data_IF_783546231066
#
_entry.id   IF_783546231066
#
_cell.length_a   1.000
_cell.length_b   1.000
_cell.length_c   1.000
_cell.angle_alpha   90.00
_cell.angle_beta   90.00
_cell.angle_gamma   90.00
#
_symmetry.space_group_name_H-M   'P 1'
#
loop_
_entity.id
_entity.type
_entity.pdbx_description
1 polymer ?
#
# COMPACT_ATOMS: atom_id res chain seq x y z
N UNK A 1 23.69 -0.26 18.99
CA UNK A 1 22.40 -1.13 18.14
C UNK A 1 22.87 -0.68 16.38
N UNK A 2 23.00 -2.12 15.76
CA UNK A 2 22.99 -1.92 14.48
C UNK A 2 21.51 -2.04 13.83
N UNK A 3 21.37 -0.96 13.35
CA UNK A 3 19.74 -0.82 12.46
C UNK A 3 19.47 -2.58 11.74
N UNK A 4 18.15 -2.33 11.66
CA UNK A 4 17.51 -3.38 11.15
C UNK A 4 17.45 -4.05 9.68
N UNK A 5 18.20 -4.67 8.93
CA UNK A 5 18.11 -4.49 8.02
C UNK A 5 16.97 -4.89 6.47
N UNK A 6 17.02 -4.66 5.71
CA UNK A 6 15.51 -5.00 4.85
C UNK A 6 15.47 -6.27 4.67
N UNK A 7 14.07 -6.63 4.94
CA UNK A 7 13.37 -7.71 4.98
C UNK A 7 14.09 -8.80 3.66
N UNK A 8 14.72 -10.16 3.84
CA UNK A 8 15.29 -10.65 2.51
C UNK A 8 14.19 -11.19 1.26
N UNK A 9 12.70 -11.36 1.93
CA UNK A 9 11.87 -11.32 0.87
C UNK A 9 11.41 -9.82 -0.01
N UNK A 10 12.28 -8.83 0.28
CA UNK A 10 11.84 -7.76 -0.22
C UNK A 10 10.59 -6.86 -0.19
N UNK A 11 9.94 -6.12 -0.66
CA UNK A 11 9.09 -5.36 -0.31
C UNK A 11 7.60 -5.16 -1.33
N UNK A 12 6.35 -5.13 -1.14
CA UNK A 12 5.47 -5.37 -1.99
C UNK A 12 4.72 -3.97 -1.25
N UNK A 13 4.30 -2.89 -3.07
CA UNK A 13 3.96 -1.86 -2.48
C UNK A 13 2.37 -1.86 -2.65
N UNK A 14 1.88 -1.64 -1.93
CA UNK A 14 -0.10 -1.34 -1.88
C UNK A 14 -0.15 0.17 -1.59
N UNK A 15 -1.34 0.33 -2.96
CA UNK A 15 -2.42 1.78 -2.85
C UNK A 15 -4.01 1.11 -3.09
N UNK A 16 -4.46 1.75 -2.58
CA UNK A 16 -5.97 1.58 -2.72
C UNK A 16 -6.36 2.72 -2.87
N UNK A 17 -7.66 2.77 -3.17
CA UNK A 17 -8.90 3.71 -3.27
C UNK A 17 -10.36 2.71 -2.98
N UNK A 18 -10.81 3.35 -2.16
CA UNK A 18 -12.08 3.01 -1.74
C UNK A 18 -13.63 3.29 -1.42
N UNK A 19 -14.43 2.53 -1.03
CA UNK A 19 -15.91 3.60 -1.24
C UNK A 19 -16.41 4.17 0.12
N UNK A 20 -15.48 4.37 1.14
CA UNK A 20 -15.55 4.65 2.44
C UNK A 20 -14.01 4.50 3.06
N UNK A 21 -14.50 4.71 4.47
CA UNK A 21 -13.63 4.94 5.28
C UNK A 21 -13.58 3.56 6.42
N UNK A 22 -14.59 3.14 6.01
CA UNK A 22 -14.69 1.35 7.03
C UNK A 22 -14.89 -0.03 6.12
N UNK A 23 -13.61 -0.82 6.71
CA UNK A 23 -13.38 -1.96 5.64
C UNK A 23 -14.60 -3.16 6.41
N UNK A 24 -14.98 -3.63 5.48
CA UNK A 24 -16.17 -4.94 5.43
C UNK A 24 -17.52 -4.35 5.40
N UNK A 25 -17.68 -2.75 5.49
CA UNK A 25 -18.94 -1.91 4.82
C UNK A 25 -18.45 -1.08 3.63
N UNK A 26 -17.06 -0.61 3.74
CA UNK A 26 -17.02 0.07 2.32
C UNK A 26 -16.28 -0.99 1.67
N UNK A 27 -15.34 -0.90 0.62
CA UNK A 27 -15.21 -1.84 -0.65
C UNK A 27 -13.94 -0.90 -1.51
N UNK A 28 -13.03 -2.08 -1.80
CA UNK A 28 -11.99 -2.06 -2.13
C UNK A 28 -12.36 -1.29 -4.21
N UNK A 29 -12.30 -0.24 -4.45
CA UNK A 29 -12.49 0.13 -6.06
C UNK A 29 -11.62 0.26 -6.54
N UNK A 30 -10.22 0.80 -6.29
CA UNK A 30 -9.43 0.74 -7.10
C UNK A 30 -7.74 0.05 -6.07
N UNK A 31 -7.17 -0.68 -6.94
CA UNK A 31 -6.20 -1.37 -6.09
C UNK A 31 -4.73 -1.49 -7.41
N UNK A 32 -3.73 -1.17 -6.65
CA UNK A 32 -2.47 -1.29 -7.46
C UNK A 32 -1.20 -1.92 -5.82
N UNK A 33 -0.89 -3.36 -6.23
CA UNK A 33 -0.02 -3.76 -5.55
C UNK A 33 1.34 -3.96 -6.48
N UNK A 34 2.32 -3.46 -5.97
CA UNK A 34 3.48 -3.89 -6.46
C UNK A 34 4.65 -4.60 -5.72
N UNK A 35 5.42 -5.57 -6.53
CA UNK A 35 6.45 -6.40 -6.10
C UNK A 35 7.63 -5.87 -6.38
N UNK A 36 8.79 -5.69 -5.75
CA UNK A 36 9.88 -4.87 -5.95
C UNK A 36 11.16 -6.06 -5.95
N UNK A 37 12.18 -5.69 -6.79
CA UNK A 37 12.97 -6.65 -7.11
C UNK A 37 14.43 -6.01 -5.64
N UNK A 38 15.58 -6.42 -5.71
CA UNK A 38 16.63 -6.20 -5.04
C UNK A 38 17.12 -4.75 -5.11
N UNK A 39 16.86 -4.64 -6.67
CA UNK A 39 17.30 -2.83 -6.88
C UNK A 39 15.85 -1.95 -6.93
N UNK A 40 15.03 -2.16 -5.82
CA UNK A 40 13.92 -1.82 -5.55
C UNK A 40 12.94 -1.17 -7.04
N UNK A 41 13.10 -2.27 -8.51
CA UNK A 41 12.25 -1.68 -9.18
C UNK A 41 10.81 -2.86 -9.10
N UNK A 42 9.51 -2.33 -10.02
CA UNK A 42 8.86 -3.06 -9.72
C UNK A 42 8.97 -4.18 -10.70
N UNK A 43 9.28 -5.81 -10.59
CA UNK A 43 8.81 -6.71 -10.93
C UNK A 43 7.82 -7.53 -10.98
N UNK A 44 6.66 -7.42 -10.36
CA UNK A 44 5.74 -8.04 -10.65
C UNK A 44 4.39 -6.87 -9.98
N UNK A 45 3.21 -6.78 -10.57
CA UNK A 45 2.39 -5.75 -10.57
C UNK A 45 0.68 -6.60 -10.31
N UNK A 46 -0.06 -6.00 -9.56
CA UNK A 46 -1.74 -6.28 -9.79
C UNK A 46 -2.00 -4.58 -10.07
N UNK A 47 -2.58 -4.42 -10.87
CA UNK A 47 -3.46 -3.03 -11.14
C UNK A 47 -4.76 -3.41 -11.95
N UNK A 48 -5.36 -3.28 -11.10
CA UNK A 48 -6.94 -3.22 -11.77
C UNK A 48 -7.86 -2.24 -10.74
N UNK A 49 -8.65 -1.41 -11.54
CA UNK A 49 -10.05 -1.06 -10.83
C UNK A 49 -10.89 -2.03 -10.73
N UNK A 50 -12.07 -2.23 -9.81
CA UNK A 50 -12.69 -3.40 -8.81
C UNK A 50 -13.80 -2.75 -9.09
N UNK A 51 -15.12 -4.06 -9.08
CA UNK A 51 -16.70 -3.75 -9.01
C UNK A 51 -17.27 -4.10 -7.53
N UNK A 52 -17.08 -3.24 -6.57
CA UNK A 52 -17.32 -3.17 -5.61
C UNK A 52 -18.56 -4.02 -5.33
N UNK A 53 -20.01 -3.83 -5.77
CA UNK A 53 -20.99 -3.86 -6.04
C UNK A 53 -21.95 -3.87 -5.32
N UNK A 54 -21.30 -1.96 -4.74
CA UNK A 54 -22.05 -1.20 -3.52
C UNK A 54 -21.35 0.55 -4.36
N UNK A 55 -22.45 1.44 -3.93
CA UNK A 55 -21.98 2.70 -4.46
C UNK A 55 -20.49 2.98 -4.12
N UNK A 56 -20.20 3.48 -5.14
CA UNK A 56 -18.81 3.61 -5.06
C UNK A 56 -18.27 4.60 -3.93
N UNK A 57 -19.01 5.37 -3.82
CA UNK A 57 -18.55 7.00 -2.75
C UNK A 57 -18.16 7.91 -3.43
N UNK A 58 -17.77 8.94 -2.87
CA UNK A 58 -17.44 10.00 -3.07
C UNK A 58 -16.48 10.54 -4.38
N UNK A 59 -17.34 10.61 -6.06
CA UNK A 59 -16.42 10.67 -6.68
C UNK A 59 -15.38 12.21 -6.49
N UNK A 60 -15.90 12.81 -6.27
CA UNK A 60 -15.03 14.07 -5.85
C UNK A 60 -13.51 13.93 -5.61
N UNK A 61 -13.33 12.94 -4.23
CA UNK A 61 -12.03 12.28 -4.11
C UNK A 61 -11.43 11.28 -4.98
N UNK A 62 -12.15 10.78 -5.40
CA UNK A 62 -11.30 9.41 -6.42
C UNK A 62 -11.84 9.15 -7.86
N UNK A 63 -12.53 10.21 -8.27
CA UNK A 63 -13.01 10.00 -9.42
C UNK A 63 -13.68 9.11 -10.08
N UNK A 64 -14.23 7.55 -9.44
CA UNK A 64 -14.66 6.46 -9.83
C UNK A 64 -16.41 6.69 -9.96
N UNK A 65 -16.78 6.30 -11.03
CA UNK A 65 -18.40 6.44 -10.85
C UNK A 65 -18.67 4.82 -11.07
N UNK A 66 -19.88 4.50 -10.39
CA UNK A 66 -20.44 3.36 -10.68
C UNK A 66 -20.10 2.66 -12.27
N UNK A 67 -20.65 3.56 -12.82
CA UNK A 67 -20.37 3.47 -14.69
C UNK A 67 -19.55 3.01 -15.06
N UNK A 68 -18.06 3.33 -14.31
CA UNK A 68 -16.48 3.09 -14.71
C UNK A 68 -16.53 1.93 -14.35
N UNK A 69 -17.02 1.07 -12.94
CA UNK A 69 -16.61 0.38 -12.02
C UNK A 69 -17.63 -1.21 -12.59
N UNK A 70 -19.14 -1.16 -13.51
CA UNK A 70 -20.21 -1.80 -13.43
C UNK A 70 -18.88 -3.05 -14.25
N UNK A 71 -18.33 -2.80 -15.20
CA UNK A 71 -17.88 -4.33 -16.13
C UNK A 71 -16.38 -4.73 -15.28
N UNK A 72 -15.93 -4.03 -14.31
CA UNK A 72 -15.02 -4.58 -13.70
C UNK A 72 -14.55 -5.72 -12.75
N UNK A 73 -13.61 -6.51 -12.97
CA UNK A 73 -13.33 -7.11 -12.07
C UNK A 73 -13.67 -7.29 -10.68
N UNK A 74 -14.23 -8.40 -9.70
CA UNK A 74 -14.62 -8.52 -8.44
C UNK A 74 -12.90 -8.73 -7.78
N UNK A 75 -12.48 -7.92 -6.74
CA UNK A 75 -11.26 -8.63 -5.85
C UNK A 75 -11.15 -10.29 -5.68
N UNK A 76 -12.22 -10.70 -6.01
CA UNK A 76 -11.94 -12.19 -5.84
C UNK A 76 -11.58 -12.60 -7.09
N UNK A 77 -11.94 -12.48 -8.11
CA UNK A 77 -11.08 -12.56 -9.57
C UNK A 77 -9.74 -12.19 -9.77
N UNK A 78 -9.11 -11.15 -8.73
CA UNK A 78 -7.79 -10.96 -8.65
C UNK A 78 -6.90 -11.27 -7.54
N UNK A 79 -7.71 -11.83 -6.66
CA UNK A 79 -7.07 -12.22 -5.74
C UNK A 79 -5.66 -13.35 -5.82
N UNK A 80 -5.88 -14.12 -6.68
CA UNK A 80 -4.79 -15.01 -6.85
C UNK A 80 -3.69 -14.39 -7.42
N UNK A 81 -3.76 -13.61 -8.33
CA UNK A 81 -2.20 -12.34 -8.68
C UNK A 81 -1.81 -11.93 -7.73
N UNK A 82 -2.75 -11.12 -6.62
CA UNK A 82 -2.50 -10.25 -5.38
C UNK A 82 -1.55 -11.35 -4.62
N UNK A 83 -1.96 -12.56 -4.36
CA UNK A 83 -1.12 -13.44 -3.64
C UNK A 83 0.03 -13.81 -3.82
N UNK A 84 0.24 -13.88 -5.16
CA UNK A 84 1.34 -13.82 -5.71
C UNK A 84 2.35 -12.87 -5.51
N UNK A 85 2.06 -11.64 -5.90
CA UNK A 85 2.85 -10.43 -5.52
C UNK A 85 3.63 -10.43 -4.16
N UNK A 86 2.56 -11.16 -3.29
CA UNK A 86 2.20 -10.53 -1.92
C UNK A 86 3.22 -11.28 -1.15
N UNK A 87 3.75 -12.75 -2.01
CA UNK A 87 4.38 -13.72 -1.27
C UNK A 87 5.34 -13.76 -1.05
N UNK A 88 6.27 -13.72 0.29
CA UNK A 88 7.52 -13.74 0.69
C UNK A 88 8.00 -12.02 1.08
N UNK A 89 6.71 -11.56 0.62
CA UNK A 89 7.14 -9.94 0.53
C UNK A 89 6.48 -8.94 1.83
N UNK A 90 7.48 -8.09 2.12
CA UNK A 90 6.67 -7.44 3.44
C UNK A 90 5.97 -6.08 2.69
N UNK A 91 4.70 -6.20 3.22
CA UNK A 91 3.53 -5.05 2.46
C UNK A 91 4.46 -4.03 3.27
N UNK A 92 4.32 -3.13 2.02
CA UNK A 92 4.59 -1.30 3.13
C UNK A 92 3.07 -1.09 1.76
N UNK A 93 2.78 0.08 2.89
CA UNK A 93 1.67 1.34 2.42
C UNK A 93 2.00 2.66 3.33
N UNK A 94 1.71 4.00 2.74
CA UNK A 94 1.46 4.87 3.71
C UNK A 94 0.07 5.22 4.56
N UNK A 95 0.44 4.54 5.81
CA UNK A 95 -0.63 4.99 6.49
C UNK A 95 -0.91 2.86 6.30
N UNK A 96 -0.36 1.93 6.51
CA UNK A 96 -0.40 0.93 6.25
C UNK A 96 -1.59 0.06 6.79
N UNK A 97 -2.12 0.69 8.00
CA UNK A 97 -3.02 0.01 8.82
C UNK A 97 -4.39 0.01 8.11
N UNK A 98 -4.54 1.25 7.11
CA UNK A 98 -6.10 1.09 6.82
C UNK A 98 -5.89 0.18 5.52
N UNK A 99 -5.04 -0.17 4.78
CA UNK A 99 -4.35 -0.61 3.63
C UNK A 99 -4.86 -2.17 3.96
N UNK A 100 -4.14 -2.47 4.80
CA UNK A 100 -4.02 -3.74 5.20
C UNK A 100 -5.49 -4.26 5.99
N UNK A 101 -6.27 -3.28 6.48
CA UNK A 101 -7.41 -3.22 7.04
C UNK A 101 -8.37 -4.03 5.58
N UNK A 102 -8.52 -3.06 4.88
CA UNK A 102 -9.29 -3.19 3.67
C UNK A 102 -8.82 -4.16 2.81
N UNK A 103 -7.50 -4.38 2.86
CA UNK A 103 -7.12 -5.84 2.09
C UNK A 103 -7.59 -7.23 2.71
N UNK A 104 -7.49 -7.14 3.88
CA UNK A 104 -7.88 -8.46 4.81
C UNK A 104 -9.83 -8.49 4.66
N UNK A 105 -9.91 -7.33 4.76
CA UNK A 105 -11.48 -7.31 4.45
C UNK A 105 -12.05 -7.97 2.99
N UNK A 106 -11.51 -7.50 2.13
CA UNK A 106 -11.69 -7.95 0.85
C UNK A 106 -10.90 -9.38 1.14
N UNK A 107 -10.10 -10.04 1.39
CA UNK A 107 -9.50 -11.50 1.29
C UNK A 107 -10.54 -12.09 1.87
N UNK A 108 -10.85 -11.69 3.20
CA UNK A 108 -11.76 -12.77 3.78
C UNK A 108 -13.88 -12.83 2.86
N UNK A 109 -14.01 -11.78 2.17
CA UNK A 109 -14.91 -11.98 1.63
C UNK A 109 -14.64 -12.86 0.34
N UNK A 110 -13.86 -12.59 -0.23
CA UNK A 110 -13.19 -13.65 -1.61
C UNK A 110 -13.14 -15.34 -0.62
N UNK A 111 -12.48 -15.53 0.40
CA UNK A 111 -12.40 -16.50 1.26
C UNK A 111 -10.99 -17.02 0.67
N UNK A 112 -10.12 -16.16 1.00
CA UNK A 112 -8.44 -16.00 0.78
C UNK A 112 -8.11 -16.16 1.61
N UNK A 113 -6.75 -16.14 2.17
CA UNK A 113 -5.92 -15.92 2.69
C UNK A 113 -4.40 -15.23 2.49
N UNK A 114 -4.05 -14.00 2.99
CA UNK A 114 -3.14 -13.60 2.19
C UNK A 114 -1.83 -13.93 3.13
N UNK A 115 -0.89 -13.74 2.29
CA UNK A 115 0.63 -14.23 2.74
C UNK A 115 1.29 -13.00 3.20
N UNK A 116 1.07 -12.40 4.13
CA UNK A 116 1.38 -11.18 4.55
C UNK A 116 1.86 -11.72 6.09
N UNK A 117 3.49 -11.79 6.11
CA UNK A 117 3.72 -12.11 7.57
C UNK A 117 4.32 -11.04 8.42
N UNK A 118 4.61 -9.19 7.20
CA UNK A 118 5.21 -8.80 8.17
C UNK A 118 4.95 -7.25 7.28
N UNK A 119 4.88 -6.02 8.43
CA UNK A 119 4.01 -4.49 7.44
C UNK A 119 5.49 -3.75 7.82
N UNK A 120 4.98 -2.92 7.05
CA UNK A 120 5.92 -1.73 7.22
C UNK A 120 5.30 -0.31 6.85
N UNK A 121 4.38 0.70 8.01
CA UNK A 121 4.04 1.69 7.74
C UNK A 121 5.14 3.25 7.11
N UNK A 122 5.41 3.66 6.39
CA UNK A 122 6.04 4.73 5.40
C UNK A 122 5.73 5.81 6.18
N UNK A 123 4.95 6.86 6.81
CA UNK A 123 4.50 7.62 7.81
C UNK A 123 5.25 6.83 9.23
N UNK A 124 5.08 6.03 9.31
CA UNK A 124 6.20 5.73 10.89
C UNK A 124 7.47 5.99 10.53
N UNK A 125 8.13 5.24 9.49
CA UNK A 125 9.57 5.51 8.96
C UNK A 125 9.75 6.90 8.76
N UNK A 126 9.08 8.25 8.27
CA UNK A 126 9.17 9.14 7.95
C UNK A 126 9.47 9.85 9.39
N UNK A 127 8.42 9.39 10.47
CA UNK A 127 8.48 10.34 11.79
C UNK A 127 9.71 9.91 12.65
N UNK A 128 10.35 8.28 12.09
CA UNK A 128 11.86 8.01 12.35
C UNK A 128 12.96 9.06 11.80
N UNK A 129 12.63 9.49 10.54
CA UNK A 129 13.68 10.42 10.10
C UNK A 129 14.11 11.43 10.54
N UNK A 130 13.05 12.05 10.67
CA UNK A 130 12.95 13.35 11.41
C UNK A 130 13.25 14.31 10.42
N UNK A 131 12.63 14.81 9.27
CA UNK A 131 13.08 15.33 8.38
C UNK A 131 12.91 16.59 8.14
N UNK A 132 12.32 17.58 9.49
CA UNK A 132 11.70 18.56 9.65
C UNK A 132 11.07 19.53 8.40
N UNK A 133 10.07 18.28 8.22
CA UNK A 133 9.03 19.29 7.41
C UNK A 133 7.33 19.44 7.55
N UNK A 134 6.64 19.59 7.54
CA UNK A 134 5.51 20.41 7.76
C UNK A 134 4.36 19.24 8.22
N UNK A 135 4.11 18.30 7.48
CA UNK A 135 3.50 17.10 7.94
C UNK A 135 4.13 15.76 6.72
N UNK A 136 3.53 14.34 7.20
CA UNK A 136 4.07 13.43 7.03
C UNK A 136 3.27 12.44 5.80
N UNK A 137 2.29 13.33 5.21
CA UNK A 137 1.75 13.23 4.03
C UNK A 137 2.50 12.67 2.91
N UNK A 138 1.60 11.49 1.84
CA UNK A 138 2.91 11.22 0.79
C UNK A 138 3.18 12.66 -0.09
N UNK A 139 2.73 13.43 -0.80
CA UNK A 139 2.76 14.51 -1.45
C UNK A 139 3.40 15.15 -0.59
N UNK A 140 3.56 15.64 0.60
CA UNK A 140 4.74 16.40 1.30
C UNK A 140 6.25 15.33 0.95
N UNK A 141 6.24 14.19 1.58
CA UNK A 141 7.27 13.56 1.11
C UNK A 141 7.71 13.63 -0.04
N UNK A 142 7.00 13.33 -0.98
CA UNK A 142 7.48 13.13 -2.60
C UNK A 142 8.00 14.57 -2.70
N UNK A 143 7.71 15.81 -2.95
CA UNK A 143 8.02 16.93 -2.65
C UNK A 143 9.36 17.28 -2.04
N UNK A 144 9.37 16.85 -0.87
CA UNK A 144 10.99 16.64 -0.02
C UNK A 144 11.97 15.87 -0.48
N UNK A 145 11.68 14.70 -1.46
CA UNK A 145 12.09 14.21 -1.95
C UNK A 145 12.82 14.39 -3.94
N UNK A 146 11.97 15.13 -3.94
CA UNK A 146 11.60 15.24 -6.02
C UNK A 146 10.93 13.91 -6.66
N UNK A 147 10.21 13.36 -5.94
CA UNK A 147 9.45 12.24 -6.26
C UNK A 147 8.05 12.66 -7.36
N UNK A 148 8.13 12.94 -8.54
CA UNK A 148 6.59 13.55 -9.26
C UNK A 148 5.45 12.39 -8.80
N UNK A 149 4.94 13.12 -8.80
CA UNK A 149 3.33 12.79 -8.31
C UNK A 149 1.82 13.10 -9.65
N UNK A 150 1.87 12.36 -10.33
CA UNK A 150 0.98 12.99 -11.50
C UNK A 150 -0.56 13.13 -11.22
N UNK A 151 -0.76 11.68 -10.40
CA UNK A 151 -2.36 11.86 -10.53
C UNK A 151 -2.61 11.82 -8.57
N UNK A 152 -2.57 12.41 -8.15
CA UNK A 152 -3.05 12.16 -6.55
C UNK A 152 -4.25 11.54 -6.57
N UNK A 153 -4.68 10.48 -5.65
CA UNK A 153 -5.81 9.74 -5.51
C UNK A 153 -5.78 8.85 -6.41
N UNK A 154 -4.99 8.98 -7.26
CA UNK A 154 -5.18 7.36 -8.10
C UNK A 154 -4.25 6.25 -7.24
N UNK A 155 -4.78 4.70 -7.51
CA UNK A 155 -4.47 3.78 -6.80
C UNK A 155 -3.10 3.81 -7.17
N UNK A 156 -2.67 3.56 -8.51
CA UNK A 156 -1.63 3.32 -9.44
C UNK A 156 -0.39 4.05 -9.60
N UNK A 157 -0.79 5.40 -8.99
CA UNK A 157 0.21 6.45 -9.14
C UNK A 157 0.84 6.62 -7.89
N UNK A 158 -0.17 6.45 -7.04
CA UNK A 158 0.20 6.78 -5.29
C UNK A 158 1.09 5.22 -4.87
N UNK A 159 0.88 4.07 -5.87
CA UNK A 159 2.19 3.09 -5.28
C UNK A 159 3.28 3.49 -5.82
N UNK A 160 3.27 3.86 -7.19
CA UNK A 160 4.37 4.48 -7.66
C UNK A 160 5.29 5.66 -6.92
N UNK A 161 4.58 6.55 -6.90
CA UNK A 161 5.00 7.31 -5.75
C UNK A 161 5.60 7.21 -4.88
N UNK A 162 5.05 6.04 -3.86
CA UNK A 162 5.53 5.62 -2.38
C UNK A 162 6.91 4.75 -3.05
N UNK A 163 6.62 4.06 -3.70
CA UNK A 163 8.09 3.02 -4.36
C UNK A 163 9.02 4.31 -4.31
N UNK A 164 9.08 5.72 -5.19
CA UNK A 164 10.18 6.61 -4.79
C UNK A 164 10.42 6.94 -3.44
N UNK A 165 9.34 7.54 -2.50
CA UNK A 165 9.50 7.68 -1.74
C UNK A 165 10.29 6.61 -0.80
N UNK A 166 9.40 5.49 -0.58
CA UNK A 166 10.35 4.20 -0.08
C UNK A 166 11.76 4.12 -0.35
N UNK A 167 12.31 4.53 -1.96
CA UNK A 167 13.49 4.40 -1.99
C UNK A 167 14.38 5.26 -0.98
N UNK A 168 14.06 6.39 -1.00
CA UNK A 168 14.57 8.08 -0.89
C UNK A 168 14.84 7.72 1.13
N UNK A 169 13.42 7.15 1.96
CA UNK A 169 13.30 7.06 3.11
C UNK A 169 14.37 6.11 3.18
N UNK A 170 14.43 4.90 2.69
CA UNK A 170 15.78 3.78 2.83
C UNK A 170 16.82 3.81 2.82
N UNK A 171 17.05 5.01 1.72
CA UNK A 171 18.33 5.42 1.63
C UNK A 171 18.74 6.45 2.84
N UNK A 172 17.84 6.95 3.12
CA UNK A 172 17.85 8.40 4.52
C UNK A 172 18.37 7.03 5.96
N UNK A 173 17.37 6.34 6.23
CA UNK A 173 17.66 5.33 6.84
C UNK A 173 18.86 4.67 7.19
N UNK A 174 19.61 4.09 6.03
CA UNK A 174 20.99 4.06 6.41
C UNK A 174 22.20 4.95 6.68
N UNK A 175 21.88 6.04 5.63
CA UNK A 175 22.76 7.41 6.26
C UNK A 175 23.15 7.67 7.56
N UNK A 176 21.94 6.69 8.00
CA UNK A 176 21.26 7.79 9.92
C UNK A 176 21.41 6.94 10.75
N UNK A 177 21.72 5.76 10.44
CA UNK A 177 22.01 4.32 11.25
C UNK A 177 20.51 3.96 11.47
N UNK A 178 19.41 3.85 11.11
CA UNK A 178 17.90 4.05 11.94
C UNK A 178 17.41 2.76 11.60
N UNK A 179 17.05 2.28 12.58
CA UNK A 179 16.36 0.41 12.44
C UNK A 179 14.80 1.06 11.87
N UNK A 180 14.70 0.65 11.16
CA UNK A 180 13.25 0.34 9.96
C UNK A 180 12.44 -0.71 10.90
N UNK A 181 10.65 0.22 10.88
CA UNK A 181 9.48 0.05 11.50
C UNK A 181 8.96 -1.52 11.08
N UNK A 182 9.58 -2.27 10.79
CA UNK A 182 8.86 -3.51 10.35
C UNK A 182 7.96 -4.11 11.68
N UNK A 183 7.35 -4.36 11.42
CA UNK A 183 6.51 -5.11 12.14
C UNK A 183 5.61 -6.43 11.73
N UNK A 184 5.87 -7.40 12.23
CA UNK A 184 5.19 -8.59 12.03
C UNK A 184 3.46 -8.86 12.36
N UNK A 185 2.83 -9.41 11.85
CA UNK A 185 1.27 -9.37 11.50
C UNK A 185 1.12 -10.55 12.43
N UNK A 186 -0.09 -10.20 13.69
CA UNK A 186 -0.98 -11.14 13.73
C UNK A 186 -2.69 -11.85 13.35
N UNK A 187 -2.46 -12.63 12.69
CA UNK A 187 -3.85 -13.06 12.06
C UNK A 187 -4.41 -12.72 12.87
N UNK A 188 -4.63 -12.95 14.23
CA UNK A 188 -5.58 -12.48 14.92
C UNK A 188 -5.99 -11.42 15.92
N UNK A 189 -5.44 -10.31 15.57
CA UNK A 189 -5.59 -9.20 16.32
C UNK A 189 -5.22 -7.90 14.95
N UNK A 190 -4.83 -8.21 14.42
CA UNK A 190 -4.24 -7.14 13.12
C UNK A 190 -5.58 -6.90 11.87
N UNK A 191 -6.14 -5.91 11.72
CA UNK A 191 -5.65 -4.61 12.25
C UNK A 191 -7.30 -4.81 13.23
N UNK A 192 -6.79 -3.72 14.93
CA UNK A 192 -8.18 -3.79 15.68
C UNK A 192 -7.95 -2.70 15.82
#
# INVERSE_FOLDING_TARGET
GRPASEPDGGWAIIGVETSGFRPGQARVISLAVLGLDDDGRVEQSVVSLLNPGVDPGPTHVHGLTAAMLEDQPQFADVVDDVVKVLDGRTLVAHNVAFDYAFLAAEAELAEAELPIDSVMCTVELARRLDLGIDNLRLETLAAHWGVPQERPHDAFDDAMVLTGVLASALERARQRDIWLPVHPVTRRRWPN
#
